data_IF_315837331505
#
_entry.id   IF_315837331505
#
_cell.length_a   1.000
_cell.length_b   1.000
_cell.length_c   1.000
_cell.angle_alpha   90.00
_cell.angle_beta   90.00
_cell.angle_gamma   90.00
#
_symmetry.space_group_name_H-M   'P 1'
#
loop_
_entity.id
_entity.type
_entity.pdbx_description
1 polymer ?
#
# COMPACT_ATOMS: atom_id res chain seq x y z
N UNK A 1 20.48 59.83 -46.41
CA UNK A 1 20.83 58.77 -44.95
C UNK A 1 19.74 58.14 -44.76
N UNK A 2 19.87 56.77 -45.29
CA UNK A 2 19.07 55.96 -44.63
C UNK A 2 19.09 54.81 -43.72
N UNK A 3 18.54 55.45 -42.60
CA UNK A 3 18.80 54.56 -41.16
C UNK A 3 18.00 53.20 -41.10
N UNK A 4 18.68 51.54 -41.40
CA UNK A 4 18.12 50.54 -41.36
C UNK A 4 18.05 50.55 -39.85
N UNK A 5 16.56 50.21 -39.67
CA UNK A 5 16.50 49.51 -38.06
C UNK A 5 16.72 48.10 -38.35
N UNK A 6 17.46 47.22 -37.24
CA UNK A 6 17.55 46.06 -37.21
C UNK A 6 16.91 45.66 -36.42
N UNK A 7 15.76 44.70 -36.56
CA UNK A 7 14.86 44.21 -35.34
C UNK A 7 15.50 42.90 -34.96
N UNK A 8 16.01 42.87 -33.70
CA UNK A 8 16.63 41.68 -33.21
C UNK A 8 15.28 40.90 -32.77
N UNK A 9 15.45 39.95 -33.22
CA UNK A 9 14.47 38.49 -32.62
C UNK A 9 14.91 37.70 -31.75
N UNK A 10 14.58 38.12 -30.55
CA UNK A 10 14.79 37.30 -29.07
C UNK A 10 14.32 35.70 -29.22
N UNK A 11 14.55 34.91 -29.64
CA UNK A 11 14.23 33.50 -29.72
C UNK A 11 13.97 33.36 -27.86
N UNK A 12 13.08 33.14 -27.37
CA UNK A 12 12.85 32.23 -25.42
C UNK A 12 13.12 31.65 -26.02
N UNK A 13 14.26 30.83 -25.43
CA UNK A 13 14.41 28.98 -25.22
C UNK A 13 13.50 28.61 -24.41
N UNK A 14 12.40 28.00 -24.87
CA UNK A 14 11.35 27.28 -23.60
C UNK A 14 12.40 26.16 -22.43
N UNK A 15 12.08 26.69 -21.48
CA UNK A 15 13.45 26.00 -20.39
C UNK A 15 12.48 24.27 -20.62
N UNK A 16 13.21 23.23 -20.78
CA UNK A 16 12.62 21.63 -20.58
C UNK A 16 11.89 21.65 -19.69
N UNK A 17 10.50 21.25 -19.98
CA UNK A 17 9.82 20.83 -18.95
C UNK A 17 10.11 19.60 -18.25
N UNK A 18 11.29 19.98 -16.47
CA UNK A 18 11.04 19.06 -15.96
C UNK A 18 9.82 17.38 -15.75
N UNK A 19 10.60 16.76 -16.78
CA UNK A 19 9.60 15.55 -16.22
C UNK A 19 8.54 15.15 -15.23
N UNK A 20 7.74 15.27 -15.10
CA UNK A 20 6.82 14.74 -13.56
C UNK A 20 7.35 13.51 -13.04
N UNK A 21 7.15 13.76 -12.00
CA UNK A 21 7.89 12.65 -11.19
C UNK A 21 7.29 11.14 -11.29
N UNK A 22 7.67 9.95 -11.11
CA UNK A 22 7.26 8.67 -11.36
C UNK A 22 5.77 8.48 -10.11
N UNK A 23 4.67 8.39 -10.74
CA UNK A 23 3.55 8.41 -9.61
C UNK A 23 3.94 7.09 -8.67
N UNK A 24 3.00 7.32 -7.46
CA UNK A 24 3.47 6.73 -6.37
C UNK A 24 1.87 6.02 -6.35
N UNK A 25 1.60 4.98 -6.09
CA UNK A 25 0.45 3.70 -5.42
C UNK A 25 0.93 3.54 -3.91
N UNK A 26 0.59 4.02 -2.98
CA UNK A 26 1.31 3.51 -1.21
C UNK A 26 0.11 2.62 -0.92
N UNK A 27 0.20 1.30 -1.17
CA UNK A 27 -0.22 0.20 -0.48
C UNK A 27 0.01 -0.38 0.61
N UNK A 28 0.41 0.95 1.42
CA UNK A 28 0.62 0.67 3.24
C UNK A 28 0.63 1.29 3.67
N UNK A 29 -0.64 2.06 4.44
CA UNK A 29 -0.74 3.64 5.19
C UNK A 29 -1.53 3.62 6.32
N UNK A 30 -1.47 3.92 7.39
CA UNK A 30 -2.19 4.14 8.71
C UNK A 30 -2.37 5.19 9.12
N UNK A 31 -3.96 5.62 9.29
CA UNK A 31 -3.65 6.94 10.12
C UNK A 31 -4.65 6.62 11.14
N UNK A 32 -3.75 6.48 11.97
CA UNK A 32 -4.43 5.95 13.57
C UNK A 32 -4.92 7.06 14.31
N UNK A 33 -5.75 7.12 15.43
CA UNK A 33 -6.36 8.21 16.28
C UNK A 33 -5.11 8.86 17.12
N UNK A 34 -3.39 8.55 17.49
CA UNK A 34 -2.92 9.31 18.04
C UNK A 34 -1.91 10.08 16.97
N UNK A 35 -2.51 10.14 16.09
CA UNK A 35 -2.06 10.93 14.65
C UNK A 35 -3.07 12.44 14.06
N UNK A 36 -4.29 11.88 14.85
CA UNK A 36 -5.35 13.01 13.92
C UNK A 36 -4.96 14.40 14.86
N UNK A 37 -4.54 14.22 15.97
CA UNK A 37 -4.09 16.10 16.34
C UNK A 37 -2.83 17.13 15.84
N UNK A 38 -1.93 15.73 15.74
CA UNK A 38 -0.61 15.95 15.37
C UNK A 38 -0.25 16.31 13.73
N UNK A 39 -1.25 15.50 13.13
CA UNK A 39 -1.60 15.83 11.21
C UNK A 39 -2.78 15.97 11.09
N UNK A 40 -3.40 16.71 10.98
CA UNK A 40 -5.00 16.85 10.71
C UNK A 40 -5.24 16.30 8.99
N UNK A 41 -6.48 16.19 8.61
CA UNK A 41 -6.68 14.85 7.50
C UNK A 41 -6.14 15.81 5.97
N UNK A 42 -6.57 17.39 6.10
CA UNK A 42 -6.44 17.88 4.70
C UNK A 42 -4.33 18.00 4.67
N UNK A 43 -3.77 18.20 6.09
CA UNK A 43 -2.68 18.22 6.28
C UNK A 43 -1.86 16.71 5.51
N UNK A 44 -2.59 15.44 6.21
CA UNK A 44 -2.46 14.28 5.35
C UNK A 44 -2.65 14.34 4.00
N UNK A 45 -3.54 14.96 3.78
CA UNK A 45 -3.82 15.12 2.28
C UNK A 45 -3.29 16.00 1.15
N UNK A 46 -2.42 16.65 1.77
CA UNK A 46 -1.36 17.63 0.91
C UNK A 46 0.00 17.23 1.06
N UNK A 47 0.05 16.66 2.10
CA UNK A 47 1.90 15.34 2.26
C UNK A 47 1.69 14.03 0.90
N UNK A 48 0.83 13.53 1.11
CA UNK A 48 0.70 12.92 0.08
C UNK A 48 0.48 13.22 -1.74
N UNK A 49 -0.07 14.12 -1.62
CA UNK A 49 -0.29 15.03 -3.03
C UNK A 49 1.40 15.85 -3.24
N UNK A 50 2.17 16.18 -2.34
CA UNK A 50 3.13 16.79 -1.98
C UNK A 50 4.14 15.54 -2.49
N UNK A 51 4.30 14.25 -2.01
CA UNK A 51 5.15 13.18 -2.37
C UNK A 51 4.82 12.62 -3.41
N UNK A 52 3.86 13.27 -4.32
CA UNK A 52 3.27 12.49 -5.61
C UNK A 52 2.85 11.01 -5.72
N UNK A 53 1.99 11.07 -4.74
CA UNK A 53 1.38 9.60 -4.36
C UNK A 53 0.36 9.72 -5.12
N UNK A 54 -0.04 8.87 -5.74
CA UNK A 54 -1.59 8.93 -6.87
C UNK A 54 -2.71 8.57 -6.19
N UNK A 55 -2.52 7.42 -5.37
CA UNK A 55 -3.48 6.83 -4.56
C UNK A 55 -2.70 5.75 -3.23
N UNK A 56 -3.11 5.82 -2.12
CA UNK A 56 -3.17 5.30 -0.86
C UNK A 56 -4.31 4.30 -0.66
N UNK A 57 -3.94 2.89 -0.24
CA UNK A 57 -4.17 2.16 0.49
C UNK A 57 -4.33 2.47 2.15
N UNK A 58 -5.59 2.60 2.61
CA UNK A 58 -5.33 3.30 4.31
C UNK A 58 -6.16 2.00 4.78
N UNK A 59 -5.52 1.38 6.58
CA UNK A 59 -6.53 0.96 7.09
C UNK A 59 -5.83 2.12 8.75
N UNK A 60 -6.66 1.52 9.48
CA UNK A 60 -6.54 2.57 10.81
C UNK A 60 -6.85 2.12 12.01
N UNK A 61 -6.30 2.61 12.68
CA UNK A 61 -6.51 1.60 14.57
C UNK A 61 -7.56 2.91 15.23
N UNK A 62 -8.11 3.37 15.30
CA UNK A 62 -9.79 3.19 14.58
C UNK A 62 -9.82 3.07 13.14
N UNK A 63 -10.88 2.38 12.55
CA UNK A 63 -10.93 2.62 11.13
C UNK A 63 -12.01 3.73 10.86
N UNK A 64 -11.86 4.81 11.82
CA UNK A 64 -12.28 6.18 11.86
C UNK A 64 -11.40 6.99 10.72
N UNK A 65 -10.42 6.74 11.38
CA UNK A 65 -9.28 7.58 10.69
C UNK A 65 -9.08 7.37 9.32
N UNK A 66 -9.28 6.11 8.40
CA UNK A 66 -9.37 6.13 6.96
C UNK A 66 -10.67 6.77 6.48
N UNK A 67 -12.10 6.36 7.49
CA UNK A 67 -13.06 7.19 7.08
C UNK A 67 -12.54 9.04 7.21
N UNK A 68 -12.19 9.43 7.81
CA UNK A 68 -11.84 10.96 7.90
C UNK A 68 -11.21 11.27 6.68
N UNK A 69 -9.97 10.13 6.35
CA UNK A 69 -9.01 10.76 4.88
C UNK A 69 -9.71 10.05 3.96
N UNK A 70 -10.66 9.26 4.10
CA UNK A 70 -11.62 8.97 2.35
C UNK A 70 -12.77 10.63 2.47
N UNK A 71 -13.05 10.79 3.47
CA UNK A 71 -13.90 11.83 3.26
C UNK A 71 -13.37 13.18 2.95
N UNK A 72 -12.15 13.42 3.00
CA UNK A 72 -11.76 14.44 2.76
C UNK A 72 -11.34 14.16 1.09
N UNK A 73 -10.65 13.47 0.68
CA UNK A 73 -9.83 12.90 -0.47
C UNK A 73 -10.35 11.66 -1.42
N UNK A 74 -11.60 11.14 -1.48
CA UNK A 74 -12.32 10.51 -2.00
C UNK A 74 -11.35 9.80 -3.25
N UNK A 75 -11.09 10.37 -4.34
CA UNK A 75 -9.97 10.18 -5.11
C UNK A 75 -8.70 9.29 -4.78
N UNK A 76 -8.59 9.95 -3.68
CA UNK A 76 -6.90 9.69 -3.12
C UNK A 76 -6.99 8.41 -2.29
N UNK A 77 -7.53 8.55 -1.86
CA UNK A 77 -7.89 7.32 -0.53
C UNK A 77 -8.92 6.24 -0.64
N UNK A 78 -7.81 5.13 -0.75
CA UNK A 78 -8.64 3.65 -0.80
C UNK A 78 -9.03 3.07 0.37
N UNK A 79 -10.10 2.87 1.03
CA UNK A 79 -10.48 2.41 2.30
C UNK A 79 -10.48 0.92 2.54
N UNK A 80 -9.45 0.18 3.52
CA UNK A 80 -9.33 -0.76 4.05
C UNK A 80 -9.62 -1.22 5.54
N UNK A 81 -10.28 -2.19 5.74
CA UNK A 81 -10.81 -2.57 7.31
C UNK A 81 -9.79 -3.26 8.45
N UNK A 82 -9.29 -2.78 9.00
CA UNK A 82 -8.44 -3.07 9.99
C UNK A 82 -9.28 -4.13 11.05
N UNK A 83 -8.95 -4.94 11.26
CA UNK A 83 -9.65 -5.62 12.25
C UNK A 83 -10.02 -5.38 13.68
N UNK A 84 -8.97 -4.83 13.94
CA UNK A 84 -8.62 -4.25 15.54
C UNK A 84 -8.96 -2.67 15.84
N UNK A 85 -9.75 -2.27 16.47
CA UNK A 85 -10.32 -1.25 17.17
C UNK A 85 -9.25 -0.23 17.38
N UNK A 86 -8.28 -0.66 18.54
CA UNK A 86 -7.21 -0.05 18.93
C UNK A 86 -6.00 -0.54 18.60
N UNK A 87 -4.98 0.38 18.66
CA UNK A 87 -3.49 -0.01 18.59
C UNK A 87 -3.15 -1.72 19.78
N UNK A 88 -3.50 -1.10 20.59
CA UNK A 88 -3.85 -2.42 21.90
C UNK A 88 -3.96 -3.61 21.44
N UNK A 89 -5.10 -3.82 20.71
CA UNK A 89 -5.63 -5.00 20.15
C UNK A 89 -4.89 -5.95 18.59
N UNK A 90 -3.58 -5.33 18.34
CA UNK A 90 -3.07 -5.95 17.48
C UNK A 90 -2.12 -6.98 17.52
N UNK A 91 -1.68 -7.69 19.02
CA UNK A 91 -1.24 -8.89 19.55
C UNK A 91 -2.53 -9.85 19.91
N UNK A 92 -3.86 -9.19 20.03
CA UNK A 92 -4.77 -10.23 20.82
C UNK A 92 -6.03 -10.35 19.86
N UNK A 93 -6.51 -9.58 18.95
CA UNK A 93 -7.92 -9.56 18.30
C UNK A 93 -8.31 -10.44 17.60
N UNK A 94 -7.28 -11.73 17.04
CA UNK A 94 -7.37 -13.22 16.42
C UNK A 94 -8.30 -13.70 17.62
N UNK A 95 -8.39 -13.38 19.02
CA UNK A 95 -8.74 -14.33 20.29
C UNK A 95 -9.89 -13.61 20.63
N UNK A 96 -10.55 -12.44 20.22
CA UNK A 96 -11.58 -11.58 20.75
C UNK A 96 -12.72 -11.75 19.73
N UNK A 97 -13.74 -12.45 20.29
CA UNK A 97 -15.54 -13.16 19.54
C UNK A 97 -15.69 -11.58 18.91
N UNK A 98 -16.29 -10.35 19.72
CA UNK A 98 -16.10 -9.19 19.29
C UNK A 98 -15.74 -8.84 18.49
N UNK A 99 -15.07 -8.74 17.75
CA UNK A 99 -14.13 -8.47 16.35
C UNK A 99 -14.95 -8.93 15.12
N UNK A 100 -15.50 -10.05 15.12
CA UNK A 100 -16.67 -10.56 14.44
C UNK A 100 -17.92 -9.12 14.33
N UNK A 101 -18.46 -8.82 15.25
CA UNK A 101 -19.21 -8.02 14.94
C UNK A 101 -18.58 -6.71 14.77
N UNK A 102 -17.50 -6.54 15.27
CA UNK A 102 -16.87 -5.09 14.21
C UNK A 102 -16.62 -4.93 13.25
N UNK A 103 -16.04 -6.33 12.50
CA UNK A 103 -16.06 -6.27 11.51
C UNK A 103 -17.39 -6.07 10.45
N UNK A 104 -18.35 -7.14 10.73
CA UNK A 104 -19.84 -6.93 9.97
C UNK A 104 -20.38 -5.86 10.32
N UNK A 105 -20.44 -5.22 11.10
CA UNK A 105 -20.73 -3.53 11.26
C UNK A 105 -20.40 -2.65 10.38
N UNK A 106 -18.83 -2.76 10.21
CA UNK A 106 -18.29 -1.87 9.45
C UNK A 106 -18.43 -1.69 7.83
N UNK A 107 -18.54 -3.46 7.59
CA UNK A 107 -18.85 -3.51 6.31
C UNK A 107 -20.14 -3.66 5.59
N UNK A 108 -21.15 -3.81 6.94
CA UNK A 108 -22.45 -3.33 6.63
C UNK A 108 -22.73 -1.68 6.17
N UNK A 109 -21.98 -0.41 6.99
CA UNK A 109 -22.15 0.54 7.19
C UNK A 109 -21.01 1.57 5.48
N UNK A 110 -19.40 0.49 5.39
CA UNK A 110 -19.17 1.28 4.88
C UNK A 110 -18.63 0.45 3.19
N UNK A 111 -17.68 0.88 2.81
CA UNK A 111 -17.31 0.21 1.56
C UNK A 111 -15.68 0.11 1.48
N UNK A 112 -15.33 -1.17 1.42
CA UNK A 112 -14.07 -1.35 1.84
C UNK A 112 -13.54 -2.23 0.22
N UNK A 113 -11.85 -2.12 -0.13
CA UNK A 113 -11.78 -2.95 -0.86
C UNK A 113 -10.78 -4.24 -0.40
N UNK A 114 -9.93 -4.53 0.99
CA UNK A 114 -9.33 -5.47 1.44
C UNK A 114 -9.91 -5.33 3.33
N UNK A 115 -9.64 -6.01 3.92
CA UNK A 115 -10.04 -6.41 5.74
C UNK A 115 -7.95 -6.44 5.83
N UNK A 116 -7.88 -5.90 6.43
CA UNK A 116 -6.32 -5.18 7.05
C UNK A 116 -5.82 -3.92 7.36
N UNK A 117 -4.36 -3.77 7.39
CA UNK A 117 -3.02 -4.73 7.28
C UNK A 117 -3.68 -5.45 8.98
N UNK A 118 -3.30 -6.91 8.96
CA UNK A 118 -3.69 -7.70 10.11
C UNK A 118 -2.51 -8.25 10.72
N UNK A 119 -2.38 -8.32 11.64
CA UNK A 119 -0.67 -9.15 12.70
C UNK A 119 -1.24 -10.75 12.91
N UNK A 120 -0.87 -11.71 12.38
CA UNK A 120 -1.74 -12.80 12.53
C UNK A 120 0.11 -13.97 12.18
N UNK A 121 -0.25 -14.62 12.94
CA UNK A 121 1.57 -15.72 12.90
C UNK A 121 0.62 -17.35 12.89
N UNK A 122 0.98 -18.61 11.99
CA UNK A 122 1.20 -19.32 12.16
C UNK A 122 -0.36 -19.99 12.30
N UNK A 123 -0.65 -20.96 13.78
CA UNK A 123 -1.75 -22.09 13.72
C UNK A 123 -2.82 -20.72 14.37
N UNK A 124 -2.38 -19.23 14.67
CA UNK A 124 -3.77 -18.32 14.99
C UNK A 124 -4.53 -17.91 13.98
N UNK A 125 -3.96 -18.68 12.66
CA UNK A 125 -5.09 -18.49 11.73
C UNK A 125 -6.02 -19.20 11.41
N UNK A 126 -5.96 -20.26 12.56
CA UNK A 126 -7.02 -21.35 12.30
C UNK A 126 -7.92 -20.71 13.27
N UNK A 127 -7.68 -19.91 14.09
CA UNK A 127 -8.96 -19.91 15.00
C UNK A 127 -9.90 -18.98 14.57
N UNK A 128 -11.25 -19.54 15.76
CA UNK A 128 -12.70 -18.67 15.03
C UNK A 128 -12.89 -17.42 14.24
N UNK A 129 -11.68 -16.57 14.97
CA UNK A 129 -12.07 -14.95 14.56
C UNK A 129 -11.54 -14.78 13.22
N UNK A 130 -9.96 -14.89 13.09
CA UNK A 130 -9.36 -15.37 11.80
C UNK A 130 -10.38 -16.15 10.68
N UNK A 131 -11.01 -17.15 10.66
CA UNK A 131 -11.63 -17.71 10.02
C UNK A 131 -13.21 -17.17 9.48
N UNK A 132 -13.67 -16.59 10.65
CA UNK A 132 -15.05 -15.68 10.11
C UNK A 132 -14.25 -14.43 9.36
N UNK A 133 -13.31 -13.79 9.58
CA UNK A 133 -12.68 -12.49 8.67
C UNK A 133 -12.34 -13.43 7.18
N UNK A 134 -12.05 -14.45 6.63
CA UNK A 134 -11.62 -14.96 5.67
C UNK A 134 -13.06 -15.14 4.97
N UNK A 135 -13.92 -15.34 5.84
CA UNK A 135 -15.56 -16.02 4.75
C UNK A 135 -15.92 -14.40 4.39
N UNK A 136 -15.73 -13.74 5.68
CA UNK A 136 -15.93 -12.30 5.30
C UNK A 136 -15.72 -11.50 4.12
N UNK A 137 -14.46 -11.90 3.93
CA UNK A 137 -13.50 -11.41 2.50
C UNK A 137 -13.92 -12.10 1.48
N UNK A 138 -14.10 -13.44 1.70
CA UNK A 138 -14.95 -13.64 0.49
C UNK A 138 -16.51 -13.39 0.22
N UNK A 139 -17.47 -13.33 1.23
CA UNK A 139 -19.23 -12.55 1.50
C UNK A 139 -18.46 -11.37 0.28
N UNK A 140 -17.80 -10.50 0.73
CA UNK A 140 -17.46 -8.94 0.25
C UNK A 140 -16.77 -8.84 -1.03
N UNK A 141 -15.87 -10.00 -1.43
CA UNK A 141 -15.03 -9.73 -2.52
C UNK A 141 -14.25 -8.91 -1.92
N UNK A 142 -13.30 -8.80 -1.03
CA UNK A 142 -11.89 -8.19 -0.33
C UNK A 142 -10.63 -9.31 -0.87
N UNK A 143 -9.86 -8.09 -0.78
CA UNK A 143 -8.47 -8.53 0.08
C UNK A 143 -8.34 -8.97 1.35
N UNK A 144 -7.39 -9.79 1.46
CA UNK A 144 -6.74 -10.00 2.90
C UNK A 144 -5.06 -9.34 2.69
N UNK A 145 -5.14 -7.85 3.49
CA UNK A 145 -3.87 -7.15 3.85
C UNK A 145 -2.92 -7.71 4.91
N UNK A 146 -1.82 -8.70 4.94
CA UNK A 146 -1.75 -9.89 6.00
C UNK A 146 -0.10 -9.66 6.54
N UNK A 147 -0.62 -8.91 7.73
CA UNK A 147 0.97 -8.83 8.19
C UNK A 147 1.50 -10.40 8.96
N UNK A 148 2.10 -10.98 8.51
CA UNK A 148 2.37 -12.68 8.70
C UNK A 148 3.18 -13.30 7.90
N UNK A 149 3.43 -14.42 8.96
CA UNK A 149 4.47 -15.57 8.60
C UNK A 149 3.96 -16.67 7.25
N UNK A 150 5.02 -17.34 6.85
CA UNK A 150 4.68 -18.01 5.65
C UNK A 150 3.69 -19.11 6.30
N UNK A 151 3.54 -19.28 6.76
CA UNK A 151 2.78 -20.58 7.85
C UNK A 151 1.40 -20.05 7.96
N UNK A 152 1.16 -18.50 8.58
CA UNK A 152 -0.53 -17.75 8.54
C UNK A 152 -0.73 -17.59 7.04
N UNK A 153 -0.23 -17.61 6.29
CA UNK A 153 -0.29 -17.56 4.74
C UNK A 153 -1.12 -18.53 4.07
N UNK A 154 0.31 -19.66 4.19
CA UNK A 154 -0.65 -20.85 3.78
C UNK A 154 -1.54 -21.54 4.65
N UNK A 155 -1.70 -21.45 5.61
CA UNK A 155 -2.97 -21.61 6.20
C UNK A 155 -4.17 -20.94 5.54
N UNK A 156 -4.33 -19.16 5.41
CA UNK A 156 -4.96 -18.51 4.91
C UNK A 156 -5.49 -19.13 3.48
N UNK A 157 -5.08 -19.50 2.84
CA UNK A 157 -5.15 -19.98 0.97
C UNK A 157 -5.66 -21.46 1.26
N UNK A 158 -5.42 -21.69 2.84
CA UNK A 158 -5.97 -23.36 3.38
C UNK A 158 -7.49 -23.05 3.12
N UNK A 159 -7.68 -22.12 4.20
CA UNK A 159 -8.99 -21.87 4.45
C UNK A 159 -9.83 -21.48 2.93
N UNK A 160 -9.59 -20.67 2.60
CA UNK A 160 -9.92 -19.95 0.93
C UNK A 160 -8.85 -20.71 -0.41
N UNK A 161 -8.53 -21.28 -0.97
CA UNK A 161 -7.97 -21.30 -2.27
C UNK A 161 -8.06 -19.88 -3.27
N UNK A 162 -9.29 -19.63 -2.93
CA UNK A 162 -9.46 -18.68 -3.75
C UNK A 162 -9.07 -17.03 -3.44
N UNK A 163 -8.81 -16.67 -2.12
CA UNK A 163 -8.79 -15.69 -1.77
C UNK A 163 -7.06 -15.01 -2.34
N UNK A 164 -7.23 -13.56 -2.05
CA UNK A 164 -6.91 -12.59 -2.88
C UNK A 164 -5.79 -11.81 -1.57
N UNK A 165 -4.50 -12.19 -1.96
CA UNK A 165 -3.43 -11.72 -0.47
C UNK A 165 -2.36 -11.06 -0.93
N UNK A 166 -2.77 -9.81 -0.33
CA UNK A 166 -1.59 -8.64 -0.36
C UNK A 166 -0.97 -9.00 1.10
N UNK A 167 0.45 -9.39 0.70
CA UNK A 167 1.59 -9.97 1.85
C UNK A 167 2.00 -8.43 2.32
N UNK A 168 1.79 -7.94 3.28
CA UNK A 168 2.48 -7.04 3.94
C UNK A 168 4.15 -7.31 4.43
N UNK A 169 5.25 -6.15 3.87
CA UNK A 169 6.32 -6.65 3.83
C UNK A 169 7.34 -7.97 3.34
N UNK A 170 6.48 -8.05 2.29
CA UNK A 170 7.24 -9.24 1.71
C UNK A 170 7.01 -10.28 2.91
N UNK A 171 6.36 -9.94 3.78
CA UNK A 171 6.45 -10.90 5.37
C UNK A 171 8.14 -11.28 6.00
N UNK A 172 8.75 -9.57 5.70
CA UNK A 172 10.28 -9.81 6.09
C UNK A 172 11.10 -10.94 5.35
N UNK A 173 10.77 -11.81 4.57
CA UNK A 173 11.43 -12.84 4.14
C UNK A 173 12.54 -12.65 3.38
N UNK A 174 12.70 -13.67 2.96
CA UNK A 174 14.28 -12.87 1.94
C UNK A 174 13.82 -13.53 0.45
N UNK A 175 14.44 -12.51 -0.62
CA UNK A 175 14.01 -12.79 -1.92
C UNK A 175 13.44 -14.20 -2.42
N UNK A 176 14.50 -15.08 -2.05
CA UNK A 176 14.40 -16.55 -2.61
C UNK A 176 12.95 -17.07 -1.77
N UNK A 177 12.82 -16.77 -0.66
CA UNK A 177 11.09 -17.36 0.03
C UNK A 177 10.32 -16.39 -0.74
N UNK A 178 10.03 -15.65 -0.64
CA UNK A 178 8.81 -14.71 -1.58
C UNK A 178 8.63 -15.05 -2.90
N UNK A 179 10.04 -15.51 -3.88
CA UNK A 179 9.39 -15.79 -4.90
C UNK A 179 8.70 -17.80 -5.17
N UNK A 180 9.65 -18.27 -4.07
CA UNK A 180 8.89 -19.37 -3.61
C UNK A 180 7.22 -19.46 -3.55
N UNK A 181 6.59 -18.67 -2.26
CA UNK A 181 5.42 -18.31 -2.61
C UNK A 181 4.41 -17.78 -3.13
N UNK A 182 4.96 -16.49 -4.41
CA UNK A 182 4.53 -15.93 -5.44
C UNK A 182 3.72 -17.25 -6.24
N UNK A 183 5.25 -18.22 -6.78
CA UNK A 183 4.87 -19.43 -7.75
C UNK A 183 4.06 -19.91 -7.20
N UNK A 184 3.96 -20.50 -5.88
CA UNK A 184 2.98 -21.05 -5.17
C UNK A 184 1.55 -20.72 -5.06
N UNK A 185 1.67 -19.48 -4.75
CA UNK A 185 -0.04 -18.83 -4.99
C UNK A 185 -0.02 -17.52 -5.89
N UNK A 186 -0.91 -18.00 -7.43
CA UNK A 186 -1.36 -16.77 -8.30
C UNK A 186 -2.13 -16.20 -7.58
N UNK A 187 -2.58 -16.16 -6.63
CA UNK A 187 -3.27 -14.71 -6.00
C UNK A 187 -2.74 -14.50 -4.66
N UNK A 188 -1.59 -14.12 -4.67
CA UNK A 188 -0.66 -13.66 -3.66
C UNK A 188 0.09 -12.59 -4.49
N UNK A 189 -0.36 -11.06 -3.97
CA UNK A 189 0.71 -9.79 -4.13
C UNK A 189 1.79 -9.65 -2.80
N UNK A 190 2.70 -8.44 -2.82
CA UNK A 190 3.53 -8.34 -1.82
C UNK A 190 3.57 -6.99 -1.85
N UNK A 191 3.74 -6.56 -0.59
CA UNK A 191 4.03 -4.57 -0.59
C UNK A 191 5.60 -5.00 -0.10
N UNK A 192 6.30 -3.73 -0.24
CA UNK A 192 7.49 -3.51 -0.13
C UNK A 192 8.16 -2.28 1.30
N UNK A 193 6.58 -2.28 2.02
CA UNK A 193 6.77 -1.30 3.00
C UNK A 193 7.61 -1.56 4.12
N UNK A 194 8.22 -0.71 4.50
CA UNK A 194 8.89 -0.62 6.04
C UNK A 194 9.99 -1.56 5.80
N UNK A 195 10.14 -1.55 4.28
CA UNK A 195 12.10 -2.74 3.98
C UNK A 195 12.44 -1.65 3.38
N UNK A 196 14.62 -1.95 3.62
CA UNK A 196 14.99 -1.11 3.01
C UNK A 196 16.37 -2.00 2.09
N UNK A 197 16.10 -3.15 2.14
CA UNK A 197 17.12 -4.44 1.98
C UNK A 197 16.75 -4.45 0.47
N UNK A 198 16.15 -3.63 -0.38
CA UNK A 198 15.58 -4.67 -1.97
C UNK A 198 16.25 -3.41 -2.71
N UNK A 199 16.46 -2.34 -2.09
CA UNK A 199 17.17 -1.12 -2.44
C UNK A 199 18.24 -0.38 -2.02
N UNK A 200 19.15 0.59 -1.97
CA UNK A 200 20.60 0.80 -1.39
C UNK A 200 21.10 1.97 -2.78
N UNK A 201 21.11 3.28 -1.92
CA UNK A 201 22.40 4.15 -2.81
C UNK A 201 21.66 4.28 -4.02
N UNK A 202 20.28 4.07 -4.32
CA UNK A 202 19.56 4.08 -5.95
C UNK A 202 19.77 3.16 -6.34
N UNK A 203 19.95 1.81 -5.91
CA UNK A 203 20.50 0.28 -6.70
C UNK A 203 19.23 -0.70 -6.00
N UNK A 204 19.23 -1.52 -6.74
CA UNK A 204 18.25 -2.37 -6.49
C UNK A 204 18.74 -4.03 -6.34
N UNK A 205 19.00 -4.92 -5.17
CA UNK A 205 19.30 -5.72 -4.77
C UNK A 205 19.37 -7.07 -6.11
N UNK A 206 20.67 -7.50 -6.15
CA UNK A 206 20.32 -8.42 -7.19
C UNK A 206 19.50 -9.41 -7.13
N UNK A 207 19.09 -10.55 -5.92
CA UNK A 207 17.96 -11.05 -5.51
C UNK A 207 16.86 -10.79 -5.65
N UNK A 208 16.15 -9.27 -4.87
CA UNK A 208 15.36 -8.63 -5.70
C UNK A 208 14.70 -8.33 -6.61
N UNK A 209 15.65 -7.53 -7.59
CA UNK A 209 15.97 -7.34 -9.21
C UNK A 209 15.38 -8.84 -9.89
N UNK A 210 15.95 -10.33 -9.50
CA UNK A 210 15.75 -11.29 -10.07
C UNK A 210 13.73 -11.55 -9.47
N UNK A 211 13.53 -11.23 -8.23
CA UNK A 211 12.18 -11.75 -8.19
C UNK A 211 11.21 -10.41 -8.65
N UNK A 212 11.50 -9.15 -8.73
CA UNK A 212 11.05 -8.17 -9.58
C UNK A 212 10.59 -8.54 -11.12
N UNK A 213 11.56 -9.04 -12.23
CA UNK A 213 11.55 -9.39 -13.08
C UNK A 213 10.83 -10.78 -13.05
N UNK A 214 10.97 -11.67 -12.36
CA UNK A 214 10.49 -12.75 -12.63
C UNK A 214 8.78 -12.55 -12.45
N UNK A 215 8.18 -11.65 -11.53
CA UNK A 215 6.72 -11.40 -11.28
C UNK A 215 6.45 -9.77 -11.24
N UNK A 216 6.84 -9.24 -12.54
CA UNK A 216 6.25 -7.44 -12.46
C UNK A 216 5.31 -6.91 -11.65
N UNK A 217 4.40 -8.04 -11.72
CA UNK A 217 2.72 -7.77 -11.71
C UNK A 217 2.66 -7.89 -10.18
N UNK A 218 3.37 -8.23 -9.34
CA UNK A 218 3.00 -8.61 -8.28
C UNK A 218 3.57 -7.80 -6.77
N UNK A 219 4.75 -6.80 -7.21
CA UNK A 219 5.09 -5.97 -6.29
C UNK A 219 4.00 -4.92 -6.26
N UNK A 220 4.78 -4.24 -4.86
CA UNK A 220 3.63 -2.81 -4.86
C UNK A 220 4.51 -2.35 -3.66
N UNK A 221 4.33 -0.83 -3.79
CA UNK A 221 5.50 0.17 -2.65
C UNK A 221 4.29 0.22 -1.69
N UNK A 222 5.18 0.29 -0.49
CA UNK A 222 4.08 1.63 0.57
C UNK A 222 5.20 1.97 1.57
N UNK A 223 4.73 3.27 2.59
CA UNK A 223 5.45 3.66 3.40
C UNK A 223 5.20 3.05 4.71
N UNK A 224 4.40 2.25 4.80
CA UNK A 224 4.25 2.25 6.04
C UNK A 224 4.25 2.98 7.42
N UNK A 225 3.68 4.04 6.93
CA UNK A 225 3.28 5.61 7.92
C UNK A 225 2.77 4.87 9.23
N UNK A 226 2.87 4.10 10.40
CA UNK A 226 1.82 3.93 11.02
C UNK A 226 2.26 4.87 12.65
N UNK A 227 3.05 5.65 12.57
CA UNK A 227 3.18 6.26 13.65
C UNK A 227 3.35 7.86 13.74
N UNK A 228 2.67 9.10 14.11
CA UNK A 228 2.78 10.12 13.92
C UNK A 228 3.58 10.89 13.38
N UNK A 229 4.78 10.43 14.05
CA UNK A 229 6.45 11.31 13.44
C UNK A 229 6.47 11.09 11.70
N UNK A 230 6.26 9.82 11.33
CA UNK A 230 6.42 9.30 9.92
C UNK A 230 5.45 9.91 9.13
N UNK A 231 4.74 10.77 9.36
CA UNK A 231 4.12 11.81 8.35
C UNK A 231 4.79 13.12 8.10
N UNK A 232 5.80 13.24 9.01
CA UNK A 232 6.95 13.65 8.18
C UNK A 232 7.96 13.40 7.50
N UNK A 233 7.82 12.17 6.46
CA UNK A 233 8.88 11.67 5.80
C UNK A 233 8.06 11.00 4.57
N UNK A 234 6.75 11.22 4.52
CA UNK A 234 6.06 10.88 3.25
C UNK A 234 6.45 11.15 2.11
N UNK A 235 6.98 12.73 1.98
CA UNK A 235 7.52 12.94 0.66
C UNK A 235 9.24 11.94 0.48
N UNK A 236 9.99 12.43 1.38
CA UNK A 236 10.98 11.60 1.24
C UNK A 236 10.99 9.48 1.24
N UNK A 237 10.34 9.30 1.40
CA UNK A 237 10.05 7.49 1.31
C UNK A 237 9.30 7.47 -0.28
N UNK A 238 8.56 8.60 -0.48
CA UNK A 238 8.60 8.73 -1.92
C UNK A 238 9.20 8.67 -2.92
N UNK A 239 10.55 9.75 -2.46
CA UNK A 239 11.53 10.02 -2.94
C UNK A 239 12.92 8.80 -3.57
N UNK A 240 12.72 8.35 -2.01
CA UNK A 240 13.55 6.81 -2.06
C UNK A 240 13.19 5.54 -2.79
N UNK A 241 11.77 5.66 -2.46
CA UNK A 241 11.35 4.96 -3.89
C UNK A 241 11.70 4.97 -5.12
N UNK A 242 11.27 6.30 -5.29
CA UNK A 242 11.54 6.83 -7.09
C UNK A 242 13.09 6.55 -6.84
N UNK A 243 14.16 6.35 -6.40
CA UNK A 243 15.15 6.40 -6.43
C UNK A 243 15.92 4.80 -6.86
N UNK A 244 15.49 3.86 -6.33
CA UNK A 244 15.57 2.46 -6.68
C UNK A 244 14.80 2.00 -7.44
N UNK A 245 13.42 2.88 -7.79
CA UNK A 245 12.72 2.19 -9.11
C UNK A 245 13.18 2.72 -10.49
N UNK A 246 14.38 3.51 -10.65
CA UNK A 246 14.73 4.24 -11.84
C UNK A 246 15.73 3.21 -11.98
N UNK A 247 16.91 2.25 -11.21
CA UNK A 247 17.52 1.09 -11.38
C UNK A 247 16.54 -0.10 -12.44
N UNK A 248 15.36 -0.33 -12.18
CA UNK A 248 14.57 -1.25 -12.78
C UNK A 248 14.53 -0.67 -14.81
N UNK A 249 14.00 -2.05 -15.50
CA UNK A 249 13.56 -1.04 -16.74
C UNK A 249 11.86 -0.40 -16.50
N UNK A 250 11.76 0.40 -17.21
CA UNK A 250 10.98 1.79 -17.16
C UNK A 250 9.44 0.88 -16.90
N UNK A 251 8.67 -0.25 -17.48
CA UNK A 251 7.45 -1.24 -17.36
C UNK A 251 7.30 -1.40 -16.21
N UNK A 252 8.75 -2.11 -15.43
CA UNK A 252 8.51 -3.00 -14.23
C UNK A 252 8.55 -1.79 -13.32
N UNK A 253 9.88 -0.63 -13.33
CA UNK A 253 9.04 -0.02 -12.21
C UNK A 253 8.14 0.84 -12.00
N UNK A 254 6.87 1.17 -13.38
CA UNK A 254 5.90 1.52 -13.60
C UNK A 254 4.85 0.95 -12.80
N UNK A 255 4.95 -0.50 -13.27
CA UNK A 255 3.95 -1.56 -12.49
C UNK A 255 4.26 -1.81 -11.05
N UNK A 256 5.12 -1.54 -10.34
CA UNK A 256 5.49 -1.67 -8.88
C UNK A 256 5.33 -0.27 -8.35
N UNK A 257 5.38 1.00 -8.78
CA UNK A 257 5.31 2.23 -8.56
C UNK A 257 3.66 2.24 -8.00
N UNK A 258 2.89 1.94 -9.32
CA UNK A 258 1.72 2.43 -9.48
C UNK A 258 0.60 1.57 -9.91
N UNK A 259 1.26 0.75 -11.35
CA UNK A 259 0.06 0.00 -12.17
C UNK A 259 -0.74 -1.14 -11.51
N UNK A 260 0.21 -1.83 -10.92
CA UNK A 260 0.00 -3.05 -9.99
C UNK A 260 -1.21 -2.73 -9.18
N UNK A 261 -0.77 -1.27 -8.19
CA UNK A 261 -1.99 -0.78 -6.96
C UNK A 261 -3.59 -0.66 -7.93
N UNK A 262 -3.07 0.46 -9.10
CA UNK A 262 -4.60 0.83 -9.97
C UNK A 262 -5.25 -0.17 -10.15
N UNK A 263 -4.48 -1.73 -10.81
CA UNK A 263 -4.94 -2.51 -11.40
C UNK A 263 -5.77 -3.42 -10.46
N UNK A 264 -5.36 -3.55 -9.21
CA UNK A 264 -6.01 -4.23 -8.08
C UNK A 264 -7.30 -3.68 -7.54
N UNK A 265 -7.11 -1.97 -7.10
CA UNK A 265 -7.94 -1.29 -5.98
C UNK A 265 -8.51 -0.19 -6.78
N UNK A 266 -7.97 -0.09 -7.94
CA UNK A 266 -8.26 1.24 -8.59
C UNK A 266 -9.99 1.44 -9.10
N UNK A 267 -10.00 0.30 -9.19
CA UNK A 267 -11.64 0.50 -10.11
C UNK A 267 -13.01 -0.04 -8.86
N UNK A 268 -12.55 -0.13 -8.06
CA UNK A 268 -13.41 -0.68 -6.64
C UNK A 268 -13.85 -0.43 -6.18
N UNK A 269 -14.21 1.64 -5.98
CA UNK A 269 -14.53 2.43 -5.25
C UNK A 269 -15.96 2.68 -6.14
N UNK A 270 -16.00 3.07 -7.58
CA UNK A 270 -16.74 3.85 -8.36
C UNK A 270 -18.21 3.02 -8.62
N UNK A 271 -18.21 1.81 -7.79
CA UNK A 271 -20.02 0.95 -7.81
C UNK A 271 -20.59 1.17 -7.00
#
# INVERSE_FOLDING_TARGET
MRIGLFVVTLLAAAAPNAAEPLPIFDAHLHYSHDAWEMVPPKDVIALLKKGGVRRALVSSSSDDGTQKLYAEAPDLIIPELRPYRSRGEIGTWFNDPTIITHLEDRLKRYRYVAIGEFHLYGANADLPVPRRMVELAREYKLFLHAHSDTDAIERLFKLDPNARILWAHSGFEQPAKVREMLRKHRNLWSDLAFRSDHGSGGKVDAEWRAAFMEFPDRFLVGTDTFAPERWHYVVEHANWSRAWLKDLPPDVAEKIAYRNGDALFGNTIKR
#
